data_IF_367140298929
#
_entry.id   IF_367140298929
#
_cell.length_a   1.000
_cell.length_b   1.000
_cell.length_c   1.000
_cell.angle_alpha   90.00
_cell.angle_beta   90.00
_cell.angle_gamma   90.00
#
_symmetry.space_group_name_H-M   'P 1'
#
loop_
_entity.id
_entity.type
_entity.pdbx_description
1 polymer ?
#
# COMPACT_ATOMS: atom_id res chain seq x y z
N UNK A 1 -11.00 -5.00 -10.98
CA UNK A 1 -10.76 -5.80 -9.53
C UNK A 1 -12.62 -6.44 -10.14
N UNK A 2 -12.50 -7.53 -9.38
CA UNK A 2 -13.25 -8.85 -9.86
C UNK A 2 -14.72 -7.94 -9.04
N UNK A 3 -14.46 -7.83 -7.98
CA UNK A 3 -15.90 -7.51 -6.73
C UNK A 3 -15.67 -6.66 -5.90
N UNK A 4 -16.28 -6.10 -5.06
CA UNK A 4 -16.39 -4.73 -3.62
C UNK A 4 -15.17 -4.93 -2.81
N UNK A 5 -15.13 -6.62 -2.56
CA UNK A 5 -13.84 -7.02 -1.87
C UNK A 5 -12.47 -6.71 -1.84
N UNK A 6 -12.67 -6.60 -3.40
CA UNK A 6 -11.11 -6.63 -3.84
C UNK A 6 -11.21 -5.45 -3.32
N UNK A 7 -11.70 -3.80 -3.66
CA UNK A 7 -11.83 -2.49 -3.46
C UNK A 7 -11.98 -2.32 -1.86
N UNK A 8 -12.65 -2.89 -1.08
CA UNK A 8 -12.28 -2.61 0.55
C UNK A 8 -11.24 -3.04 1.14
N UNK A 9 -10.44 -4.07 0.48
CA UNK A 9 -9.53 -4.53 0.77
C UNK A 9 -8.17 -3.69 0.44
N UNK A 10 -8.46 -3.15 -1.13
CA UNK A 10 -6.99 -1.56 -1.35
C UNK A 10 -7.29 -0.56 -0.44
N UNK A 11 -8.38 -0.28 0.01
CA UNK A 11 -8.93 1.03 0.12
C UNK A 11 -8.44 0.55 1.67
N UNK A 12 -8.41 -0.44 2.67
CA UNK A 12 -8.14 -1.10 4.00
C UNK A 12 -6.38 -0.58 3.86
N UNK A 13 -5.67 -1.18 2.73
CA UNK A 13 -4.17 -1.47 2.99
C UNK A 13 -3.75 -0.15 2.64
N UNK A 14 -4.36 0.87 1.87
CA UNK A 14 -4.38 2.05 1.69
C UNK A 14 -3.73 3.21 3.25
N UNK A 15 -5.18 3.35 3.55
CA UNK A 15 -4.98 3.98 4.63
C UNK A 15 -3.91 3.07 5.82
N UNK A 16 -4.01 2.09 6.16
CA UNK A 16 -3.06 1.20 6.92
C UNK A 16 -1.65 1.51 7.03
N UNK A 17 -0.98 1.31 5.48
CA UNK A 17 -0.01 2.14 4.76
C UNK A 17 0.68 3.34 5.06
N UNK A 18 -0.33 4.26 4.98
CA UNK A 18 -0.25 5.61 5.43
C UNK A 18 0.08 5.93 6.63
N UNK A 19 -0.58 5.47 7.54
CA UNK A 19 -0.80 5.54 9.18
C UNK A 19 0.25 4.97 9.65
N UNK A 20 1.05 3.35 9.15
CA UNK A 20 2.19 3.29 9.54
C UNK A 20 3.50 4.26 9.06
N UNK A 21 3.24 4.65 7.85
CA UNK A 21 4.46 5.29 7.18
C UNK A 21 4.31 6.94 7.77
N UNK A 22 3.15 7.38 8.13
CA UNK A 22 3.64 8.19 8.98
C UNK A 22 3.74 8.44 10.33
N UNK A 23 3.61 7.42 11.19
CA UNK A 23 4.17 7.46 12.14
C UNK A 23 5.87 6.83 12.43
N UNK A 24 6.28 5.94 11.14
CA UNK A 24 7.87 5.34 11.53
C UNK A 24 8.27 6.74 10.70
N UNK A 25 8.00 7.66 9.86
CA UNK A 25 8.63 8.86 9.35
C UNK A 25 9.09 9.48 10.76
N UNK A 26 8.33 9.88 11.31
CA UNK A 26 8.11 10.93 12.85
C UNK A 26 9.74 9.80 13.47
N UNK A 27 9.72 8.79 13.64
CA UNK A 27 10.56 8.29 13.98
C UNK A 27 11.86 8.24 13.42
N UNK A 28 12.02 8.17 12.33
CA UNK A 28 13.36 8.10 11.20
C UNK A 28 13.51 9.31 11.35
N UNK A 29 12.81 10.40 11.41
CA UNK A 29 13.04 12.01 11.10
C UNK A 29 14.45 12.54 12.51
N UNK A 30 13.90 11.24 14.16
CA UNK A 30 14.78 11.65 15.01
C UNK A 30 15.61 10.97 15.45
N UNK A 31 15.79 9.52 14.63
CA UNK A 31 16.51 8.75 14.95
C UNK A 31 16.48 7.77 14.08
N UNK A 32 17.20 8.04 12.38
CA UNK A 32 17.09 6.88 11.26
C UNK A 32 18.20 5.68 11.14
N UNK A 33 18.49 5.55 12.35
CA UNK A 33 19.65 4.34 12.73
C UNK A 33 19.14 3.16 14.06
N UNK A 34 17.63 3.68 14.53
CA UNK A 34 17.08 3.45 15.54
C UNK A 34 16.66 2.07 15.40
N UNK A 35 16.51 0.69 15.83
CA UNK A 35 16.03 -0.50 15.99
C UNK A 35 14.38 -0.57 15.83
N UNK A 36 13.55 -0.72 15.27
CA UNK A 36 12.21 -1.13 15.29
C UNK A 36 11.88 -1.93 15.95
N UNK A 37 11.15 -2.31 16.99
CA UNK A 37 10.97 -3.00 18.55
C UNK A 37 10.02 -4.21 17.39
N UNK A 38 10.25 -5.01 18.31
CA UNK A 38 9.18 -6.49 17.95
C UNK A 38 8.07 -6.31 17.36
N UNK A 39 6.79 -5.47 18.50
CA UNK A 39 5.45 -5.87 18.65
C UNK A 39 5.38 -4.37 17.45
N UNK A 40 5.85 -3.37 16.96
CA UNK A 40 5.36 -2.46 15.86
C UNK A 40 6.21 -3.59 14.56
N UNK A 41 7.16 -4.04 14.66
CA UNK A 41 7.26 -4.71 13.42
C UNK A 41 6.60 -5.96 13.09
N UNK A 42 6.08 -6.52 14.01
CA UNK A 42 4.95 -7.26 14.16
C UNK A 42 3.39 -6.91 13.32
N UNK A 43 3.46 -5.48 13.50
CA UNK A 43 2.36 -4.68 13.23
C UNK A 43 2.43 -4.76 11.45
N UNK A 44 3.06 -4.11 11.19
CA UNK A 44 3.78 -4.04 9.54
C UNK A 44 4.16 -4.77 8.94
N UNK A 45 4.77 -5.93 9.16
CA UNK A 45 4.53 -7.33 8.72
C UNK A 45 3.38 -7.50 8.40
N UNK A 46 1.96 -7.38 9.05
CA UNK A 46 1.06 -7.93 8.76
C UNK A 46 0.78 -7.13 7.76
N UNK A 47 0.76 -5.87 7.97
CA UNK A 47 0.16 -4.79 6.46
C UNK A 47 1.05 -5.29 5.16
N UNK A 48 1.98 -5.45 5.12
CA UNK A 48 2.84 -5.93 4.29
C UNK A 48 2.15 -7.44 3.54
N UNK A 49 2.25 -8.17 4.46
CA UNK A 49 1.47 -9.57 4.05
C UNK A 49 0.56 -9.22 3.33
N UNK A 50 -0.69 -8.65 3.93
CA UNK A 50 -2.00 -8.28 3.47
C UNK A 50 -1.59 -6.94 2.09
N UNK A 51 -0.69 -5.92 1.83
CA UNK A 51 -0.62 -5.37 0.84
C UNK A 51 0.03 -6.32 -0.45
N UNK A 52 0.80 -7.77 0.06
CA UNK A 52 1.37 -8.30 -0.97
C UNK A 52 -0.20 -9.12 -1.48
N UNK A 53 -0.74 -9.57 -0.70
CA UNK A 53 -1.73 -9.98 -1.38
C UNK A 53 -2.85 -9.36 -2.62
N UNK A 54 -3.33 -8.16 -2.22
CA UNK A 54 -3.75 -7.22 -2.90
C UNK A 54 -2.77 -6.62 -4.43
N UNK A 55 -1.64 -6.61 -3.98
CA UNK A 55 -0.36 -6.28 -5.02
C UNK A 55 -0.23 -7.20 -6.02
N UNK A 56 0.03 -8.38 -5.82
CA UNK A 56 -0.19 -9.22 -6.37
C UNK A 56 -0.41 -9.89 -7.85
N UNK A 57 -0.05 -10.36 -8.94
CA UNK A 57 1.37 -9.95 -8.99
C UNK A 57 2.11 -8.91 -10.06
N UNK A 58 1.20 -7.67 -10.25
CA UNK A 58 1.79 -6.46 -10.71
C UNK A 58 2.07 -6.00 -10.20
N UNK A 59 2.02 -5.50 -9.39
CA UNK A 59 2.09 -4.18 -8.28
C UNK A 59 2.62 -4.27 -6.69
N UNK A 60 3.67 -5.55 -6.68
CA UNK A 60 4.68 -6.10 -5.55
C UNK A 60 6.02 -4.72 -6.05
N UNK A 61 6.41 -4.09 -4.85
CA UNK A 61 7.60 -2.94 -5.43
C UNK A 61 9.01 -3.87 -5.33
N UNK A 62 8.88 -5.45 -4.59
CA UNK A 62 9.65 -5.96 -4.17
C UNK A 62 9.56 -7.06 -4.83
N UNK A 63 10.04 -7.96 -5.48
CA UNK A 63 9.42 -9.40 -5.96
C UNK A 63 9.79 -10.16 -5.25
N UNK A 64 10.66 -10.35 -4.20
CA UNK A 64 11.08 -11.73 -3.06
C UNK A 64 10.58 -11.00 -1.90
N UNK A 65 10.39 -9.81 -1.37
CA UNK A 65 9.88 -9.20 -0.05
C UNK A 65 8.89 -9.76 0.57
N UNK A 66 8.34 -10.27 1.37
CA UNK A 66 7.20 -10.66 2.56
C UNK A 66 7.11 -10.36 3.67
N UNK A 67 8.59 -9.92 4.43
CA UNK A 67 8.00 -9.53 5.38
C UNK A 67 9.73 -8.94 5.76
N UNK A 68 9.40 -7.98 6.79
CA UNK A 68 11.19 -7.98 7.38
C UNK A 68 11.64 -9.15 8.50
N UNK A 69 12.67 -9.67 8.37
CA UNK A 69 13.07 -10.48 9.53
C UNK A 69 13.62 -9.33 11.04
N UNK A 70 12.96 -10.32 12.46
CA UNK A 70 13.14 -9.30 13.55
C UNK A 70 14.88 -9.57 13.75
N UNK A 71 15.19 -10.59 13.68
CA UNK A 71 16.70 -10.63 13.57
C UNK A 71 18.00 -9.65 13.25
N UNK A 72 17.21 -9.54 11.79
CA UNK A 72 17.52 -8.63 10.60
C UNK A 72 17.95 -7.09 11.61
N UNK A 73 17.43 -6.91 12.78
CA UNK A 73 17.08 -5.54 13.36
C UNK A 73 16.69 -4.16 12.79
N UNK A 74 15.87 -4.25 11.56
CA UNK A 74 15.44 -3.04 10.48
C UNK A 74 15.61 -2.07 11.20
N UNK A 75 15.89 -1.00 10.96
CA UNK A 75 16.09 0.32 11.27
C UNK A 75 14.81 0.84 10.99
N UNK A 76 14.40 2.27 11.97
CA UNK A 76 13.03 3.11 11.21
C UNK A 76 13.15 3.88 9.86
N UNK A 77 14.33 4.27 9.32
CA UNK A 77 14.93 4.56 7.80
C UNK A 77 14.71 3.58 6.96
N UNK A 78 15.13 1.89 7.30
CA UNK A 78 14.68 0.87 6.54
C UNK A 78 13.02 0.57 6.18
N UNK A 79 12.36 0.68 7.46
CA UNK A 79 10.91 0.41 7.60
C UNK A 79 10.17 1.45 7.08
N UNK A 80 10.90 2.72 6.76
CA UNK A 80 10.05 3.93 6.00
C UNK A 80 10.43 3.89 4.70
N UNK A 81 11.43 3.32 3.98
CA UNK A 81 11.87 3.46 2.66
C UNK A 81 11.05 2.16 2.34
N UNK A 82 10.52 1.02 2.71
CA UNK A 82 9.96 -0.01 2.60
C UNK A 82 8.46 0.57 2.35
N UNK A 83 7.90 0.88 3.18
CA UNK A 83 6.09 1.32 3.70
C UNK A 83 5.86 2.51 1.99
N UNK A 84 7.22 3.33 1.90
CA UNK A 84 7.25 3.96 0.84
C UNK A 84 7.05 3.84 -0.70
N UNK A 85 7.29 2.64 -0.71
CA UNK A 85 7.31 1.60 -2.05
C UNK A 85 6.41 0.99 -2.30
N UNK A 86 5.63 0.31 -1.09
CA UNK A 86 4.51 -0.25 -0.72
C UNK A 86 3.51 1.19 -0.88
N UNK A 87 3.21 2.32 -0.63
CA UNK A 87 2.28 3.22 -0.76
C UNK A 87 2.23 3.92 -2.63
N UNK A 88 3.80 3.45 -2.89
CA UNK A 88 3.85 4.13 -4.13
C UNK A 88 2.57 3.02 -5.30
N UNK A 89 2.89 1.56 -5.22
CA UNK A 89 2.44 0.47 -6.00
C UNK A 89 0.77 0.19 -5.59
N UNK A 90 0.85 0.50 -4.30
CA UNK A 90 -0.96 0.65 -3.99
C UNK A 90 -1.39 1.77 -4.73
N UNK A 91 -1.11 3.14 -4.35
CA UNK A 91 -1.51 3.96 -5.13
C UNK A 91 -1.84 3.82 -7.00
N UNK A 92 -0.73 3.12 -7.48
CA UNK A 92 -0.28 2.48 -8.59
C UNK A 92 -1.78 1.59 -9.11
N UNK A 93 -1.56 0.98 -8.25
CA UNK A 93 -2.48 -0.35 -8.65
C UNK A 93 -4.30 0.34 -8.70
N UNK A 94 -4.29 1.28 -7.45
CA UNK A 94 -5.36 2.30 -7.71
C UNK A 94 -6.12 3.10 -8.89
N UNK A 95 -4.89 3.54 -8.83
CA UNK A 95 -5.31 4.93 -10.31
C UNK A 95 -5.18 4.05 -11.50
N UNK A 96 -4.62 2.85 -11.98
CA UNK A 96 -4.86 1.50 -12.99
C UNK A 96 -6.33 0.86 -12.91
N UNK A 97 -6.85 0.95 -11.34
CA UNK A 97 -8.66 0.37 -11.32
C UNK A 97 -9.40 1.68 -11.40
N UNK A 98 -9.20 3.07 -11.74
CA UNK A 98 -10.19 4.11 -11.64
C UNK A 98 -10.68 4.31 -12.90
N UNK A 99 -11.89 5.08 -13.26
CA UNK A 99 -12.23 5.53 -14.57
C UNK A 99 -13.19 6.81 -14.20
N UNK A 100 -13.00 7.44 -15.30
CA UNK A 100 -13.99 8.60 -14.54
C UNK A 100 -15.31 8.44 -15.52
N UNK A 101 -16.23 8.37 -15.01
CA UNK A 101 -17.61 8.06 -15.25
C UNK A 101 -18.67 9.02 -14.79
N UNK A 102 -19.56 9.40 -15.73
CA UNK A 102 -21.07 10.87 -14.97
C UNK A 102 -20.46 11.49 -14.43
N UNK A 103 -19.28 12.24 -14.53
CA UNK A 103 -18.49 12.85 -13.85
C UNK A 103 -17.93 12.77 -12.55
N UNK A 104 -18.26 11.99 -12.28
CA UNK A 104 -17.08 11.16 -10.92
C UNK A 104 -15.99 10.44 -11.43
N UNK A 105 -15.11 10.34 -10.62
CA UNK A 105 -13.74 8.87 -10.63
C UNK A 105 -15.03 7.94 -9.73
N UNK A 106 -14.50 6.43 -10.12
CA UNK A 106 -15.28 5.15 -9.89
C UNK A 106 -14.45 4.13 -10.07
N UNK A 107 -14.52 3.39 -8.69
CA UNK A 107 -13.68 2.12 -9.21
C UNK A 107 -14.10 0.83 -10.24
N UNK A 108 -13.28 0.32 -11.54
CA UNK A 108 -14.02 -0.56 -11.95
C UNK A 108 -13.72 -1.47 -11.17
N UNK A 109 -14.83 -2.30 -11.53
CA UNK A 109 -15.41 -3.47 -10.88
C UNK A 109 -15.77 -4.68 -12.59
N UNK A 110 -15.60 -5.58 -12.36
CA UNK A 110 -15.59 -6.68 -13.44
C UNK A 110 -15.52 -6.10 -14.64
N UNK A 111 -14.69 -4.92 -14.94
CA UNK A 111 -14.48 -4.51 -16.32
C UNK A 111 -15.24 -3.13 -16.41
N UNK A 112 -16.48 -2.87 -15.54
CA UNK A 112 -17.27 -1.73 -15.88
C UNK A 112 -17.32 -0.51 -14.88
N UNK A 113 -17.43 0.44 -14.99
CA UNK A 113 -17.73 1.35 -13.89
C UNK A 113 -18.53 1.42 -12.78
N UNK A 114 -17.95 0.71 -11.37
CA UNK A 114 -18.71 0.69 -10.39
C UNK A 114 -19.51 2.23 -10.00
N UNK A 115 -20.45 1.70 -8.99
CA UNK A 115 -21.00 2.90 -8.03
C UNK A 115 -19.93 3.02 -6.64
N UNK A 116 -19.03 2.52 -7.02
CA UNK A 116 -17.80 2.98 -5.96
C UNK A 116 -16.87 4.08 -6.15
N UNK A 117 -16.86 5.55 -5.54
CA UNK A 117 -16.30 6.42 -5.52
C UNK A 117 -15.10 6.06 -4.94
N UNK A 118 -14.65 7.26 -5.74
CA UNK A 118 -12.71 7.20 -5.53
C UNK A 118 -12.06 8.93 -6.36
N UNK A 119 -11.18 8.71 -5.85
CA UNK A 119 -10.37 9.68 -6.28
C UNK A 119 -9.73 9.28 -7.68
N UNK A 120 -9.58 11.09 -8.11
CA UNK A 120 -8.61 10.80 -9.67
C UNK A 120 -7.59 10.12 -9.19
N UNK A 121 -7.02 9.43 -10.87
CA UNK A 121 -5.84 8.62 -10.41
C UNK A 121 -4.38 9.47 -10.16
N UNK A 122 -3.81 9.39 -9.38
CA UNK A 122 -2.70 10.28 -9.38
C UNK A 122 -1.14 9.78 -9.82
N UNK A 123 -1.33 9.04 -10.19
CA UNK A 123 -0.23 8.07 -11.70
C UNK A 123 -0.81 8.14 -12.99
N UNK A 124 0.29 7.62 -13.87
CA UNK A 124 -0.05 7.41 -14.98
C UNK A 124 -0.62 6.24 -14.84
N UNK A 125 -1.74 6.29 -15.54
CA UNK A 125 -2.30 4.76 -15.74
C UNK A 125 -2.08 3.84 -17.03
N UNK A 126 -1.67 2.46 -16.71
CA UNK A 126 -1.48 2.02 -18.10
C UNK A 126 -2.23 2.20 -19.84
N UNK A 127 -1.26 2.41 -20.74
CA UNK A 127 -2.44 2.39 -21.88
C UNK A 127 -2.55 0.97 -22.23
#
# INVERSE_FOLDING_TARGET
MQNKEDVESLEKIIGQLQGLHSEISVLAKKSPSDAVNAFKLKLINNVIAAANEVLYPNYLPFGDFTSFEADDVPSTSDVTLVLSQYMEEAERYRSDNVRFSGGVWVYVVNGEPSGIRSGPPTKVMKK
#
